data_IF_474024021768
#
_entry.id   IF_474024021768
#
_cell.length_a   1.000
_cell.length_b   1.000
_cell.length_c   1.000
_cell.angle_alpha   90.00
_cell.angle_beta   90.00
_cell.angle_gamma   90.00
#
_symmetry.space_group_name_H-M   'P 1'
#
loop_
_entity.id
_entity.type
_entity.pdbx_description
1 polymer ?
#
# COMPACT_ATOMS: atom_id res chain seq x y z
N UNK A 1 -10.71 40.79 1.60
CA UNK A 1 -9.56 40.98 1.21
C UNK A 1 -9.12 39.86 0.20
N UNK A 2 -8.36 40.38 -0.90
CA UNK A 2 -8.28 39.80 -2.10
C UNK A 2 -6.85 38.93 -1.97
N UNK A 3 -6.53 37.61 -1.41
CA UNK A 3 -5.88 36.64 -1.37
C UNK A 3 -4.64 36.75 -2.58
N UNK A 4 -3.85 36.54 -2.74
CA UNK A 4 -2.99 36.47 -3.51
C UNK A 4 -1.47 35.54 -3.28
N UNK A 5 -1.26 34.38 -4.60
CA UNK A 5 0.04 33.71 -4.19
C UNK A 5 1.13 34.34 -5.68
N UNK A 6 2.01 34.04 -5.28
CA UNK A 6 2.73 33.97 -6.60
C UNK A 6 2.90 35.40 -7.70
N UNK A 7 1.85 36.76 -6.78
CA UNK A 7 1.74 37.24 -8.13
C UNK A 7 0.38 37.69 -8.21
N UNK A 8 -0.71 36.26 -8.56
CA UNK A 8 -1.69 36.31 -9.05
C UNK A 8 -2.55 36.29 -7.87
N UNK A 9 -4.20 37.18 -8.14
CA UNK A 9 -5.46 37.38 -7.02
C UNK A 9 -5.56 35.98 -7.58
N UNK A 10 -6.01 35.27 -6.50
CA UNK A 10 -6.98 33.54 -6.02
C UNK A 10 -8.24 34.04 -6.63
N UNK A 11 -8.76 33.09 -7.35
CA UNK A 11 -10.71 33.09 -7.58
C UNK A 11 -11.48 32.34 -6.10
N UNK A 12 -12.15 33.01 -6.52
CA UNK A 12 -13.38 32.65 -5.19
C UNK A 12 -13.71 31.27 -5.18
N UNK A 13 -13.53 30.61 -6.00
CA UNK A 13 -13.08 29.34 -5.37
C UNK A 13 -12.12 28.57 -4.15
N UNK A 14 -10.58 29.25 -4.59
CA UNK A 14 -9.41 28.89 -4.13
C UNK A 14 -9.92 29.62 -2.83
N UNK A 15 -10.30 30.49 -2.55
CA UNK A 15 -10.87 31.52 -1.22
C UNK A 15 -11.58 30.27 -0.61
N UNK A 16 -12.69 30.25 -0.88
CA UNK A 16 -13.67 29.19 -0.19
C UNK A 16 -12.63 28.06 0.54
N UNK A 17 -11.72 27.65 -0.72
CA UNK A 17 -11.10 26.31 -0.09
C UNK A 17 -10.07 26.76 0.91
N UNK A 18 -9.54 27.80 0.78
CA UNK A 18 -8.75 28.13 2.27
C UNK A 18 -9.92 28.77 3.28
N UNK A 19 -10.52 29.38 3.18
CA UNK A 19 -11.55 29.77 4.49
C UNK A 19 -12.25 28.37 5.21
N UNK A 20 -12.66 27.60 4.32
CA UNK A 20 -13.01 26.15 5.05
C UNK A 20 -11.96 25.25 5.62
N UNK A 21 -10.42 25.65 5.03
CA UNK A 21 -9.59 25.22 5.79
C UNK A 21 -9.07 26.02 6.54
N UNK A 22 -8.62 27.27 7.08
CA UNK A 22 -8.86 27.78 8.02
C UNK A 22 -9.58 28.10 9.76
N UNK A 23 -11.17 27.50 9.01
CA UNK A 23 -11.98 27.28 9.78
C UNK A 23 -11.79 25.85 10.27
N UNK A 24 -10.99 24.90 10.02
CA UNK A 24 -10.70 23.57 10.61
C UNK A 24 -11.49 22.77 10.17
N UNK A 25 -11.81 22.72 8.88
CA UNK A 25 -12.85 21.87 8.01
C UNK A 25 -12.34 20.98 7.45
N UNK A 26 -12.72 19.40 7.19
CA UNK A 26 -12.06 18.34 6.56
C UNK A 26 -12.73 18.87 4.92
N UNK A 27 -11.91 19.50 4.33
CA UNK A 27 -11.89 19.64 2.36
C UNK A 27 -11.41 18.26 1.64
N UNK A 28 -12.56 17.94 0.80
CA UNK A 28 -12.08 17.89 -0.53
C UNK A 28 -11.72 18.52 -1.73
N UNK A 29 -11.01 18.62 -2.19
CA UNK A 29 -10.54 19.75 -3.41
C UNK A 29 -10.41 18.45 -5.06
N UNK A 30 -10.97 18.26 -5.68
CA UNK A 30 -11.50 17.98 -7.27
C UNK A 30 -10.80 18.98 -7.72
N UNK A 31 -9.39 18.79 -8.66
CA UNK A 31 -8.52 19.74 -9.34
C UNK A 31 -8.11 19.24 -10.24
N UNK A 32 -8.17 19.65 -11.25
CA UNK A 32 -8.03 18.92 -12.87
C UNK A 32 -6.51 19.32 -13.44
N UNK A 33 -6.14 19.09 -14.43
CA UNK A 33 -4.88 19.83 -14.85
C UNK A 33 -5.19 21.48 -15.38
N UNK A 34 -3.88 22.30 -14.68
CA UNK A 34 -4.44 23.37 -14.99
C UNK A 34 -5.43 24.32 -13.91
N UNK A 35 -5.60 23.65 -13.25
CA UNK A 35 -6.67 24.46 -12.19
C UNK A 35 -6.27 25.11 -10.95
N UNK A 36 -4.63 25.44 -10.94
CA UNK A 36 -4.12 26.31 -9.48
C UNK A 36 -3.82 25.33 -8.45
N UNK A 37 -3.98 24.12 -8.79
CA UNK A 37 -3.49 22.80 -7.41
C UNK A 37 -2.62 23.21 -6.61
N UNK A 38 -1.17 23.91 -7.03
CA UNK A 38 -0.18 23.87 -6.70
C UNK A 38 -0.53 25.37 -5.82
N UNK A 39 -0.73 26.22 -6.47
CA UNK A 39 -1.37 27.85 -6.18
C UNK A 39 -1.96 27.77 -4.80
N UNK A 40 -3.23 27.17 -4.74
CA UNK A 40 -4.43 27.23 -3.73
C UNK A 40 -3.37 26.27 -2.66
N UNK A 41 -2.42 25.45 -2.20
CA UNK A 41 -1.98 24.97 -1.65
C UNK A 41 -1.16 25.28 -1.04
N UNK A 42 -0.08 26.43 -1.66
CA UNK A 42 0.53 27.45 -1.24
C UNK A 42 0.07 28.67 -0.76
N UNK A 43 -1.22 29.04 -1.01
CA UNK A 43 -1.97 29.83 -0.17
C UNK A 43 -2.47 29.09 1.03
N UNK A 44 -2.90 28.11 0.99
CA UNK A 44 -3.20 27.53 2.37
C UNK A 44 -1.96 27.84 3.30
N UNK A 45 -0.55 27.06 3.03
CA UNK A 45 0.68 27.64 3.74
C UNK A 45 0.75 28.69 4.30
N UNK A 46 0.56 29.86 2.93
CA UNK A 46 0.63 31.60 3.23
C UNK A 46 -0.35 31.82 4.23
N UNK A 47 -1.28 31.75 4.33
CA UNK A 47 -2.71 31.78 5.06
C UNK A 47 -2.83 31.16 6.23
N UNK A 48 -2.50 30.09 6.35
CA UNK A 48 -2.70 29.39 7.48
C UNK A 48 -1.47 29.53 8.96
N UNK A 49 -1.56 31.15 9.39
CA UNK A 49 -0.18 31.34 9.94
C UNK A 49 -0.19 30.64 11.47
N UNK A 50 0.91 30.09 11.97
CA UNK A 50 0.38 29.61 13.34
C UNK A 50 0.31 27.73 13.33
N UNK A 51 0.49 27.06 12.28
CA UNK A 51 0.29 26.01 11.92
C UNK A 51 1.79 25.03 11.36
N UNK A 52 1.70 24.23 11.46
CA UNK A 52 2.94 23.48 10.55
C UNK A 52 1.91 22.39 9.65
N UNK A 53 2.15 22.28 8.38
CA UNK A 53 2.05 21.72 7.57
C UNK A 53 2.55 20.24 7.24
N UNK A 54 1.73 19.21 6.90
CA UNK A 54 2.29 17.95 6.98
C UNK A 54 1.92 17.61 5.15
N UNK A 55 2.62 17.36 3.99
CA UNK A 55 2.23 16.98 2.72
C UNK A 55 2.10 15.74 2.71
N UNK A 56 1.86 14.65 2.46
CA UNK A 56 1.67 13.21 2.15
C UNK A 56 2.05 13.01 0.57
N UNK A 57 2.68 12.71 -0.12
CA UNK A 57 2.88 12.29 -1.48
C UNK A 57 2.78 11.07 -1.35
N UNK A 58 2.09 10.48 -3.03
CA UNK A 58 1.60 8.98 -3.30
C UNK A 58 3.15 8.16 -3.43
N UNK A 59 4.03 9.43 -4.25
CA UNK A 59 5.59 8.62 -4.54
C UNK A 59 6.84 9.80 -4.38
N UNK A 60 7.85 8.81 -4.87
CA UNK A 60 9.34 9.87 -4.28
C UNK A 60 9.33 11.13 -5.40
N UNK A 61 9.03 10.93 -6.82
CA UNK A 61 8.81 12.13 -7.49
C UNK A 61 8.22 13.04 -7.11
N UNK A 62 7.34 13.06 -6.51
CA UNK A 62 5.73 14.25 -6.30
C UNK A 62 6.80 14.83 -5.23
N UNK A 63 6.59 13.79 -4.10
CA UNK A 63 7.38 14.14 -3.04
C UNK A 63 8.91 15.02 -3.29
N UNK A 64 9.85 14.88 -4.27
CA UNK A 64 10.50 15.95 -4.84
C UNK A 64 10.42 17.28 -5.60
N UNK A 65 9.24 17.10 -6.31
CA UNK A 65 8.40 18.40 -6.54
C UNK A 65 7.39 19.36 -5.65
N UNK A 66 7.23 18.65 -4.37
CA UNK A 66 6.58 18.90 -3.26
C UNK A 66 7.91 20.07 -2.90
N UNK A 67 8.87 19.55 -2.40
CA UNK A 67 10.10 19.79 -1.87
C UNK A 67 10.39 21.19 -2.37
N UNK A 68 10.82 21.12 -3.41
CA UNK A 68 11.02 22.13 -4.39
C UNK A 68 9.69 23.64 -3.97
N UNK A 69 8.74 23.35 -3.92
CA UNK A 69 7.45 23.84 -4.18
C UNK A 69 7.16 24.47 -2.62
N UNK A 70 7.47 23.87 -2.02
CA UNK A 70 7.42 24.52 -0.20
C UNK A 70 9.09 24.75 0.23
N UNK A 71 9.99 24.94 -0.30
CA UNK A 71 11.31 24.89 -0.11
C UNK A 71 11.44 26.67 0.72
N UNK A 72 11.69 26.63 2.09
CA UNK A 72 11.24 27.29 2.93
C UNK A 72 10.65 27.80 3.69
N UNK A 73 9.42 26.59 3.66
CA UNK A 73 8.00 27.45 4.42
C UNK A 73 8.14 26.08 5.28
N UNK A 74 6.83 26.23 6.42
CA UNK A 74 7.08 25.70 6.92
C UNK A 74 5.98 24.40 6.97
N UNK A 75 6.17 23.12 6.06
CA UNK A 75 5.60 22.16 5.93
C UNK A 75 6.64 20.91 5.56
N UNK A 76 6.55 19.45 6.35
CA UNK A 76 7.16 18.27 6.20
C UNK A 76 6.09 17.65 5.19
N UNK A 77 7.12 17.50 4.33
CA UNK A 77 6.96 16.39 3.09
C UNK A 77 7.44 14.77 3.34
N UNK A 78 6.20 14.07 3.00
CA UNK A 78 6.86 12.96 3.21
C UNK A 78 5.97 11.71 2.08
N UNK A 79 6.19 10.54 1.78
CA UNK A 79 5.25 9.94 1.07
C UNK A 79 4.65 8.88 2.39
N UNK A 80 3.49 8.43 2.34
CA UNK A 80 2.96 7.41 2.59
C UNK A 80 3.23 6.44 3.21
N UNK A 81 4.95 5.76 2.33
CA UNK A 81 4.98 4.52 3.05
C UNK A 81 6.30 5.08 4.42
N UNK A 82 7.19 6.09 3.50
CA UNK A 82 8.33 6.84 4.14
C UNK A 82 7.38 7.58 5.95
N UNK A 83 6.08 8.04 5.80
CA UNK A 83 5.24 8.43 6.93
C UNK A 83 4.51 7.10 7.80
N UNK A 84 4.23 6.01 7.27
CA UNK A 84 4.41 4.54 7.76
C UNK A 84 5.28 3.96 8.24
N UNK A 85 7.24 3.97 7.95
CA UNK A 85 7.65 3.57 8.34
C UNK A 85 8.39 3.95 9.60
N UNK A 86 8.20 5.68 9.47
CA UNK A 86 8.84 6.68 10.53
C UNK A 86 7.97 6.19 11.79
N UNK A 87 6.94 5.91 11.92
CA UNK A 87 5.50 5.11 12.81
C UNK A 87 6.70 4.08 13.67
N UNK A 88 7.16 3.31 13.66
CA UNK A 88 7.55 2.29 14.31
C UNK A 88 9.46 2.94 14.95
N UNK A 89 9.40 1.52 15.98
CA UNK A 89 10.76 2.04 16.60
C UNK A 89 11.91 1.89 15.76
N UNK A 90 13.20 2.16 16.02
CA UNK A 90 14.47 2.64 15.19
C UNK A 90 14.94 0.80 14.51
N UNK A 91 14.36 -0.15 15.58
CA UNK A 91 14.68 -1.56 15.21
C UNK A 91 13.94 -2.11 14.67
N UNK A 92 12.18 -1.75 14.25
CA UNK A 92 11.30 -2.43 13.76
C UNK A 92 11.41 -1.70 12.11
N UNK A 93 11.88 -1.06 12.08
CA UNK A 93 12.22 -0.01 11.08
C UNK A 93 13.56 -0.67 10.18
N UNK A 94 14.38 -0.93 10.96
CA UNK A 94 15.87 -1.20 10.25
C UNK A 94 15.53 -2.91 9.90
N UNK A 95 14.60 -3.26 10.67
CA UNK A 95 14.24 -5.08 10.45
C UNK A 95 13.44 -4.45 8.57
N UNK A 96 12.65 -3.50 8.68
CA UNK A 96 11.93 -3.74 7.27
C UNK A 96 12.79 -3.42 6.25
N UNK A 97 13.79 -2.50 6.50
CA UNK A 97 14.89 -2.16 5.57
C UNK A 97 15.66 -3.51 5.14
N UNK A 98 16.59 -3.96 6.33
CA UNK A 98 17.06 -4.98 6.05
C UNK A 98 17.03 -6.18 5.16
N UNK A 99 15.31 -6.39 5.39
CA UNK A 99 15.02 -7.49 4.50
C UNK A 99 14.30 -7.08 3.01
N UNK A 100 14.51 -6.04 3.42
CA UNK A 100 13.50 -4.90 1.92
C UNK A 100 13.67 -5.93 0.61
N UNK A 101 13.14 -6.45 -0.18
CA UNK A 101 13.92 -7.12 -1.37
C UNK A 101 12.72 -7.82 -2.05
N UNK A 102 13.05 -9.12 -3.27
CA UNK A 102 12.37 -9.61 -3.82
C UNK A 102 12.23 -11.06 -3.09
N UNK A 103 11.25 -11.59 -3.09
CA UNK A 103 10.83 -12.86 -2.51
C UNK A 103 11.80 -13.38 -3.45
N UNK A 104 12.36 -14.76 -2.67
CA UNK A 104 13.22 -15.77 -3.89
C UNK A 104 11.99 -17.41 -3.91
N UNK A 105 12.13 -18.41 -4.41
CA UNK A 105 11.38 -19.71 -4.04
C UNK A 105 11.67 -20.61 -2.93
N UNK A 106 13.28 -19.98 -2.72
CA UNK A 106 13.13 -20.93 -1.26
C UNK A 106 12.71 -20.09 -0.07
N UNK A 107 12.74 -19.08 -0.01
CA UNK A 107 12.02 -18.00 0.81
C UNK A 107 10.23 -18.36 1.01
N UNK A 108 9.84 -18.33 -0.43
CA UNK A 108 8.07 -18.82 -0.68
C UNK A 108 8.15 -20.30 0.12
N UNK A 109 8.47 -20.58 -0.28
CA UNK A 109 8.50 -22.40 0.72
C UNK A 109 8.79 -22.41 1.93
N UNK A 110 9.34 -21.85 2.31
CA UNK A 110 9.88 -21.72 3.61
C UNK A 110 9.08 -20.85 4.48
N UNK A 111 8.24 -19.72 4.00
CA UNK A 111 7.32 -19.00 4.81
C UNK A 111 5.71 -18.79 4.66
N UNK A 112 5.40 -19.74 3.23
CA UNK A 112 4.10 -19.83 2.61
C UNK A 112 3.74 -21.19 3.75
N UNK A 113 4.81 -21.75 4.25
CA UNK A 113 4.50 -23.56 5.01
C UNK A 113 4.18 -24.51 3.64
N UNK A 114 4.47 -24.00 1.95
CA UNK A 114 4.41 -25.18 1.13
C UNK A 114 4.78 -26.25 1.13
N UNK A 115 3.84 -26.87 1.46
CA UNK A 115 4.14 -28.66 1.77
C UNK A 115 3.67 -29.52 0.40
N UNK A 116 4.94 -30.13 -0.56
CA UNK A 116 4.41 -30.39 -1.87
C UNK A 116 4.41 -31.90 -1.77
N UNK A 117 4.19 -32.48 -0.78
CA UNK A 117 4.31 -33.73 -0.14
C UNK A 117 2.77 -34.31 -0.81
N UNK A 118 1.99 -33.62 -1.57
CA UNK A 118 0.43 -34.27 -1.81
C UNK A 118 0.15 -34.95 -3.18
N UNK A 119 -1.11 -35.84 -3.68
CA UNK A 119 -0.83 -36.15 -4.65
C UNK A 119 -1.48 -35.25 -6.16
N UNK A 120 -1.38 -34.00 -5.32
CA UNK A 120 -1.78 -32.94 -6.54
C UNK A 120 -0.48 -32.15 -7.07
N UNK A 121 0.38 -32.54 -6.20
CA UNK A 121 2.20 -32.43 -6.55
C UNK A 121 2.66 -32.14 -8.34
N UNK A 122 2.12 -33.12 -8.92
CA UNK A 122 2.72 -33.13 -10.03
C UNK A 122 1.86 -31.76 -11.16
N UNK A 123 0.78 -31.74 -10.51
CA UNK A 123 -0.12 -30.92 -11.78
C UNK A 123 0.16 -29.04 -10.82
N UNK A 124 0.34 -28.96 -10.05
CA UNK A 124 0.53 -27.74 -9.32
C UNK A 124 1.95 -27.33 -8.12
N UNK A 125 2.71 -27.26 -8.67
CA UNK A 125 4.35 -26.93 -8.72
C UNK A 125 4.36 -25.41 -8.16
N UNK A 126 5.27 -25.23 -7.02
CA UNK A 126 5.89 -23.86 -7.03
C UNK A 126 5.54 -23.28 -7.68
N UNK A 127 6.57 -23.51 -9.14
CA UNK A 127 6.87 -22.39 -9.87
C UNK A 127 5.30 -21.63 -10.90
N UNK A 128 4.45 -22.71 -10.90
CA UNK A 128 3.88 -22.33 -11.72
C UNK A 128 2.43 -21.59 -10.54
N UNK A 129 2.84 -21.45 -9.11
CA UNK A 129 1.70 -21.15 -7.84
C UNK A 129 2.53 -19.73 -7.42
N UNK A 130 3.66 -20.13 -7.30
CA UNK A 130 4.33 -18.87 -6.91
C UNK A 130 3.87 -17.53 -7.04
N UNK A 131 3.93 -17.09 -8.06
CA UNK A 131 3.22 -15.66 -8.68
C UNK A 131 1.61 -15.83 -7.99
N UNK A 132 0.86 -16.69 -8.63
CA UNK A 132 -0.65 -16.49 -7.70
C UNK A 132 -0.46 -16.38 -6.41
N UNK A 133 -0.01 -17.27 -5.88
CA UNK A 133 -0.14 -16.95 -4.07
C UNK A 133 0.41 -15.82 -3.85
N UNK A 134 1.68 -15.05 -4.61
CA UNK A 134 2.00 -14.11 -3.58
C UNK A 134 1.38 -13.09 -4.51
N UNK A 135 0.78 -13.27 -5.44
CA UNK A 135 -0.28 -12.02 -5.70
C UNK A 135 -1.71 -11.91 -5.27
N UNK A 136 -2.03 -12.77 -4.37
CA UNK A 136 -3.22 -13.69 -3.73
C UNK A 136 -2.57 -12.96 -2.45
N UNK A 137 -1.01 -12.83 -2.10
CA UNK A 137 -0.70 -11.90 -0.36
C UNK A 137 -0.92 -10.97 -0.58
N UNK A 138 -0.44 -10.19 -1.64
CA UNK A 138 0.27 -8.58 -2.06
C UNK A 138 -1.59 -7.62 -2.19
N UNK A 139 -2.82 -8.81 -2.64
CA UNK A 139 -4.10 -8.26 -2.52
C UNK A 139 -4.14 -7.66 -1.49
N UNK A 140 -4.05 -8.89 -0.47
CA UNK A 140 -4.54 -8.29 1.31
C UNK A 140 -3.70 -6.98 1.38
N UNK A 141 -2.67 -7.00 0.96
CA UNK A 141 -0.91 -6.53 1.95
C UNK A 141 -1.67 -4.90 1.54
N UNK A 142 -2.16 -4.82 -0.09
CA UNK A 142 -2.66 -3.49 -0.39
C UNK A 142 -4.03 -3.38 -0.30
N UNK A 143 -4.85 -4.19 0.33
CA UNK A 143 -5.96 -3.86 0.90
C UNK A 143 -6.35 -3.02 1.91
N UNK A 144 -7.67 -2.19 2.65
CA UNK A 144 -7.80 -1.94 3.71
C UNK A 144 -8.16 -3.02 4.74
N UNK A 145 -8.31 -4.17 4.41
CA UNK A 145 -9.17 -5.44 5.14
C UNK A 145 -8.09 -5.73 6.10
N UNK A 146 -8.59 -5.63 7.53
CA UNK A 146 -7.83 -6.42 8.79
C UNK A 146 -7.34 -7.73 8.50
N UNK A 147 -8.30 -8.53 7.91
CA UNK A 147 -8.34 -10.24 7.94
C UNK A 147 -7.91 -10.42 6.64
N UNK A 148 -7.29 -11.28 6.41
CA UNK A 148 -7.45 -12.12 5.37
C UNK A 148 -8.41 -12.64 4.64
N UNK A 149 -9.37 -12.57 3.30
CA UNK A 149 -10.60 -13.18 2.80
C UNK A 149 -10.33 -13.61 1.77
N UNK A 150 -11.42 -14.61 1.00
CA UNK A 150 -11.60 -15.10 -0.39
C UNK A 150 -11.74 -13.79 -1.04
N UNK A 151 -12.22 -12.81 -0.62
CA UNK A 151 -12.09 -11.19 -1.65
C UNK A 151 -10.59 -10.71 -1.90
N UNK A 152 -9.25 -11.37 -1.45
CA UNK A 152 -7.96 -11.38 -2.08
C UNK A 152 -7.84 -12.17 -2.85
N UNK A 153 -8.48 -13.26 -3.09
CA UNK A 153 -7.78 -13.94 -3.95
C UNK A 153 -7.88 -13.85 -5.09
N UNK A 154 -6.67 -13.92 -5.92
CA UNK A 154 -6.03 -13.26 -6.88
C UNK A 154 -7.14 -14.37 -8.72
N UNK A 155 -8.10 -13.33 -8.97
CA UNK A 155 -8.73 -13.82 -10.11
C UNK A 155 -8.42 -14.73 -10.67
N UNK A 156 -6.83 -14.92 -11.83
CA UNK A 156 -5.83 -15.77 -12.23
C UNK A 156 -5.72 -16.65 -11.22
N UNK A 157 -6.03 -16.69 -10.46
CA UNK A 157 -5.78 -17.99 -9.83
C UNK A 157 -6.88 -18.83 -9.49
N UNK A 158 -8.12 -18.43 -9.69
CA UNK A 158 -9.67 -18.80 -10.09
C UNK A 158 -9.90 -19.32 -11.12
N UNK A 159 -9.34 -18.47 -12.04
CA UNK A 159 -9.40 -19.03 -13.38
C UNK A 159 -8.49 -20.00 -14.01
N UNK A 160 -7.42 -20.17 -13.50
CA UNK A 160 -6.63 -21.33 -13.47
C UNK A 160 -7.17 -22.40 -12.90
N UNK A 161 -7.40 -22.53 -11.92
CA UNK A 161 -8.24 -23.80 -11.37
C UNK A 161 -9.32 -24.18 -12.24
N UNK A 162 -10.02 -23.17 -12.37
CA UNK A 162 -11.15 -23.57 -12.94
C UNK A 162 -11.17 -24.48 -14.49
N UNK A 163 -10.30 -23.55 -14.96
CA UNK A 163 -9.30 -24.39 -16.04
C UNK A 163 -8.88 -25.53 -16.20
N UNK A 164 -8.33 -26.46 -14.90
CA UNK A 164 -8.33 -27.29 -14.53
C UNK A 164 -9.30 -28.35 -14.77
N UNK A 165 -10.16 -27.55 -13.63
CA UNK A 165 -11.55 -28.53 -13.63
C UNK A 165 -12.48 -28.70 -14.98
N UNK A 166 -12.38 -27.81 -15.71
CA UNK A 166 -13.05 -27.95 -17.42
C UNK A 166 -12.50 -28.91 -18.00
N UNK A 167 -11.05 -28.91 -17.82
CA UNK A 167 -10.11 -29.99 -18.76
C UNK A 167 -10.16 -31.70 -18.10
N UNK A 168 -11.46 -31.59 -17.06
CA UNK A 168 -11.44 -32.93 -16.25
C UNK A 168 -10.30 -33.07 -15.35
N UNK A 169 -9.01 -32.36 -15.48
CA UNK A 169 -7.85 -33.02 -14.71
C UNK A 169 -7.82 -33.17 -13.10
N UNK A 170 -9.17 -32.17 -12.52
CA UNK A 170 -9.15 -31.97 -11.02
C UNK A 170 -10.70 -32.26 -11.44
N UNK A 171 -11.24 -32.69 -9.92
CA UNK A 171 -12.77 -32.33 -10.03
C UNK A 171 -12.88 -31.37 -9.16
N UNK A 172 -13.94 -30.89 -8.80
CA UNK A 172 -14.82 -30.04 -7.79
C UNK A 172 -14.35 -30.04 -6.18
N UNK A 173 -13.78 -31.29 -5.47
CA UNK A 173 -13.44 -30.99 -4.12
C UNK A 173 -12.17 -30.57 -4.25
N UNK A 174 -11.26 -31.05 -5.45
CA UNK A 174 -10.10 -30.85 -5.27
C UNK A 174 -9.73 -29.66 -5.86
N UNK A 175 -10.97 -28.80 -6.38
CA UNK A 175 -10.45 -27.49 -6.93
C UNK A 175 -10.36 -26.49 -5.38
N UNK A 176 -11.36 -27.01 -4.87
CA UNK A 176 -11.88 -26.52 -3.09
C UNK A 176 -10.67 -26.63 -2.67
N UNK A 177 -9.85 -27.83 -2.75
CA UNK A 177 -8.38 -28.29 -1.61
C UNK A 177 -7.67 -27.21 -2.27
N UNK A 178 -7.20 -26.92 -3.12
CA UNK A 178 -6.26 -26.26 -4.05
C UNK A 178 -6.38 -24.63 -3.58
N UNK A 179 -7.64 -24.10 -4.10
CA UNK A 179 -7.93 -22.74 -3.61
C UNK A 179 -7.89 -22.90 -2.01
N UNK A 180 -8.27 -23.78 -0.98
CA UNK A 180 -7.79 -23.28 0.13
C UNK A 180 -6.26 -23.54 0.32
N UNK A 181 -5.44 -24.17 0.24
CA UNK A 181 -3.75 -24.59 0.12
C UNK A 181 -3.20 -23.04 -0.39
N UNK A 182 -4.26 -22.76 -1.50
CA UNK A 182 -3.59 -21.20 -1.86
C UNK A 182 -3.71 -20.35 -0.68
N UNK A 183 -4.65 -20.30 -0.10
CA UNK A 183 -5.38 -19.34 0.55
C UNK A 183 -4.07 -19.33 2.04
N UNK A 184 -4.14 -20.58 2.39
CA UNK A 184 -3.55 -20.48 3.76
C UNK A 184 -1.94 -20.10 3.26
N UNK A 185 -1.53 -20.52 2.24
CA UNK A 185 0.03 -20.52 1.96
C UNK A 185 0.18 -18.90 2.03
N UNK A 186 -0.71 -18.18 0.91
CA UNK A 186 -0.37 -16.53 0.98
C UNK A 186 -0.43 -15.99 2.27
N UNK A 187 -1.85 -16.55 3.31
CA UNK A 187 -1.64 -16.23 4.68
C UNK A 187 -1.05 -16.23 5.73
N UNK A 188 0.25 -17.07 5.18
CA UNK A 188 1.01 -17.35 5.81
C UNK A 188 2.61 -16.49 5.44
N UNK A 189 2.27 -16.70 4.40
CA UNK A 189 3.48 -15.81 3.47
C UNK A 189 3.01 -14.41 3.71
N UNK A 190 2.20 -13.49 4.36
CA UNK A 190 1.57 -12.48 4.14
C UNK A 190 1.92 -12.07 5.86
N UNK A 191 1.53 -12.89 7.28
CA UNK A 191 1.94 -13.05 8.67
C UNK A 191 3.13 -13.00 8.37
N UNK A 192 4.00 -13.89 7.67
CA UNK A 192 5.64 -13.66 7.54
C UNK A 192 6.18 -12.66 7.07
N UNK A 193 5.79 -11.50 6.17
CA UNK A 193 5.88 -10.40 5.21
C UNK A 193 6.25 -9.40 6.77
N UNK A 194 4.98 -9.47 7.24
CA UNK A 194 4.43 -8.17 8.28
C UNK A 194 4.75 -8.44 9.56
N UNK A 195 5.60 -9.75 10.07
CA UNK A 195 6.02 -9.85 11.34
C UNK A 195 7.20 -9.43 11.52
N UNK A 196 7.73 -8.52 12.63
CA UNK A 196 8.59 -7.67 12.58
C UNK A 196 9.78 -8.51 13.48
N UNK A 197 9.47 -9.98 13.65
CA UNK A 197 10.44 -11.11 13.90
C UNK A 197 10.89 -11.96 12.89
N UNK A 198 10.38 -11.79 11.80
CA UNK A 198 10.53 -12.37 10.66
C UNK A 198 11.60 -12.09 9.58
N UNK A 199 12.87 -12.57 9.58
CA UNK A 199 13.79 -12.34 7.98
C UNK A 199 13.11 -12.70 6.67
N UNK A 200 11.10 -13.06 6.51
CA UNK A 200 11.11 -13.14 5.23
C UNK A 200 11.00 -11.86 4.77
N UNK A 201 11.88 -11.33 3.32
CA UNK A 201 11.70 -10.86 2.68
C UNK A 201 10.18 -9.94 2.34
N UNK A 202 10.45 -7.78 2.27
CA UNK A 202 9.67 -7.63 2.65
C UNK A 202 9.24 -6.27 1.52
N UNK A 203 8.42 -5.36 1.31
CA UNK A 203 8.18 -4.20 0.06
C UNK A 203 7.15 -2.74 1.06
N UNK A 204 7.89 -2.09 0.42
CA UNK A 204 7.28 -0.86 1.32
C UNK A 204 6.22 -0.97 0.96
N UNK A 205 5.28 -1.90 0.61
CA UNK A 205 3.80 -1.76 1.26
C UNK A 205 3.29 -2.46 2.48
N UNK A 206 4.10 -3.61 2.52
CA UNK A 206 3.95 -4.11 4.34
C UNK A 206 4.25 -3.49 5.43
N UNK A 207 4.70 -2.55 5.50
CA UNK A 207 5.30 -1.52 6.62
C UNK A 207 3.77 -0.77 6.46
N UNK A 208 3.52 0.08 5.25
CA UNK A 208 2.31 0.31 5.40
C UNK A 208 1.09 -0.17 5.62
N UNK A 209 0.98 -1.60 5.44
CA UNK A 209 0.11 -2.36 5.84
C UNK A 209 -0.07 -2.83 7.25
N UNK A 210 1.37 -3.05 8.05
CA UNK A 210 1.38 -3.20 9.45
C UNK A 210 1.13 -1.90 10.33
N UNK A 211 1.32 -0.77 9.64
CA UNK A 211 0.88 0.21 10.37
C UNK A 211 -0.63 1.08 10.04
N UNK A 212 -1.38 0.44 8.99
CA UNK A 212 -3.05 0.31 8.97
C UNK A 212 -2.98 -0.64 10.23
N UNK A 213 -2.66 -1.73 10.15
CA UNK A 213 -3.32 -3.17 11.34
C UNK A 213 -3.00 -2.33 12.94
N UNK A 214 -2.09 -1.12 12.98
CA UNK A 214 -1.63 -1.04 14.21
C UNK A 214 -2.77 0.36 14.77
N UNK A 215 -3.53 0.72 13.58
CA UNK A 215 -4.81 1.42 13.96
C UNK A 215 -4.40 2.82 14.96
N UNK A 216 -3.32 3.27 13.58
CA UNK A 216 -2.67 4.51 14.28
C UNK A 216 -3.72 5.91 14.30
N UNK A 217 -3.73 6.53 15.12
CA UNK A 217 -4.61 7.70 15.79
C UNK A 217 -3.99 9.08 15.05
#
# INVERSE_FOLDING_TARGET
MDRTVSGNTLTLEMNNFIDAVLAGLNVKGEAYAGTGKSSTLRAIEKYHTDKQGCYICFNKTLEMDARKLFAGHSVDIITSNALALRSFSREHQQRFLNYLGKLSYDDFIKYSKWNDDGELETLFTVEKNFNLVLATANHYINSASIEFSNIHVNEKLIAYLSKLRTKNIINKVQEQQLLETCINAATNLAKAMLSLKSTCPTTHDDYVKKWQLSKPQ
#
